data_IF_741015024397
#
_entry.id   IF_741015024397
#
_cell.length_a   1.000
_cell.length_b   1.000
_cell.length_c   1.000
_cell.angle_alpha   90.00
_cell.angle_beta   90.00
_cell.angle_gamma   90.00
#
_symmetry.space_group_name_H-M   'P 1'
#
loop_
_entity.id
_entity.type
_entity.pdbx_description
1 polymer ?
#
# COMPACT_ATOMS: atom_id res chain seq x y z
N UNK A 1 -5.62 6.04 -3.55
CA UNK A 1 -5.52 7.88 -4.07
C UNK A 1 -3.80 7.89 -3.42
N UNK A 2 -3.14 8.91 -4.28
CA UNK A 2 -1.53 8.99 -4.67
C UNK A 2 -1.10 9.55 -2.47
N UNK A 3 -0.08 9.66 -2.31
CA UNK A 3 0.16 11.00 -1.19
C UNK A 3 0.40 12.55 -1.57
N UNK A 4 -0.28 12.74 -0.84
CA UNK A 4 -0.82 14.32 -1.58
C UNK A 4 0.32 15.22 -1.73
N UNK A 5 1.69 14.58 -1.43
CA UNK A 5 3.08 15.39 -2.54
C UNK A 5 3.90 14.35 -2.92
N UNK A 6 4.03 13.77 -4.07
CA UNK A 6 4.54 12.92 -5.23
C UNK A 6 6.38 12.83 -4.73
N UNK A 7 6.68 14.09 -4.49
CA UNK A 7 8.03 14.37 -3.62
C UNK A 7 8.10 14.52 -2.33
N UNK A 8 7.52 14.07 -1.53
CA UNK A 8 7.41 14.55 -0.10
C UNK A 8 7.06 16.03 0.26
N UNK A 9 7.52 16.42 1.74
CA UNK A 9 7.11 17.59 1.77
C UNK A 9 9.14 18.40 2.60
N UNK A 10 8.79 19.80 2.37
CA UNK A 10 10.41 20.14 2.83
C UNK A 10 10.24 20.31 4.97
N UNK A 11 9.76 19.84 5.45
CA UNK A 11 9.74 20.05 6.82
C UNK A 11 9.94 18.29 7.40
N UNK A 12 11.67 18.81 8.01
CA UNK A 12 11.92 17.87 9.06
C UNK A 12 11.08 16.76 9.87
N UNK A 13 9.92 17.47 10.43
CA UNK A 13 9.10 16.88 11.30
C UNK A 13 8.01 15.98 10.67
N UNK A 14 8.24 15.87 9.26
CA UNK A 14 7.52 14.19 8.57
C UNK A 14 8.13 13.05 9.50
N UNK A 15 7.02 11.81 9.03
CA UNK A 15 7.76 10.78 9.54
C UNK A 15 8.95 10.24 8.30
N UNK A 16 10.21 9.81 8.85
CA UNK A 16 11.19 9.15 8.29
C UNK A 16 11.28 8.13 8.98
N UNK A 17 11.91 6.88 7.97
CA UNK A 17 12.56 6.11 8.36
C UNK A 17 13.87 6.33 8.03
N UNK A 18 14.53 6.16 8.87
CA UNK A 18 15.81 6.38 9.12
C UNK A 18 16.86 4.97 9.23
N UNK A 19 16.42 4.24 9.91
CA UNK A 19 16.74 2.66 10.35
C UNK A 19 16.46 1.68 9.02
N UNK A 20 16.30 1.51 8.08
CA UNK A 20 16.22 0.58 6.70
C UNK A 20 16.93 -0.63 7.31
N UNK A 21 17.89 -0.40 7.98
CA UNK A 21 18.63 -1.95 7.85
C UNK A 21 18.22 -2.60 9.34
N UNK A 22 16.82 -2.28 9.91
CA UNK A 22 16.31 -2.92 10.86
C UNK A 22 14.66 -4.02 10.11
N UNK A 23 14.64 -3.58 9.18
CA UNK A 23 13.25 -4.29 8.84
C UNK A 23 13.26 -4.82 6.86
N UNK A 24 13.02 -5.80 6.62
CA UNK A 24 13.22 -6.53 5.16
C UNK A 24 12.20 -5.86 4.50
N UNK A 25 10.96 -5.50 4.82
CA UNK A 25 9.78 -4.82 3.94
C UNK A 25 9.45 -3.91 5.22
N UNK A 26 9.33 -2.87 4.37
CA UNK A 26 8.05 -1.47 4.50
C UNK A 26 6.78 -1.66 3.84
N UNK A 27 5.78 -1.58 4.64
CA UNK A 27 4.66 -1.63 4.69
C UNK A 27 3.76 -0.36 4.61
N UNK A 28 3.50 0.57 3.41
CA UNK A 28 3.23 2.07 3.49
C UNK A 28 1.70 1.85 3.77
N UNK A 29 1.16 2.26 5.05
CA UNK A 29 -0.17 2.08 4.97
C UNK A 29 -0.61 3.44 5.06
N UNK A 30 -2.04 3.41 4.54
CA UNK A 30 -2.77 4.20 4.87
C UNK A 30 -4.35 3.64 5.46
N UNK A 31 -5.77 4.77 5.24
CA UNK A 31 -7.12 4.31 5.79
C UNK A 31 -7.65 4.25 4.71
N UNK A 32 -6.96 3.85 3.36
CA UNK A 32 -7.97 3.57 2.18
C UNK A 32 -7.65 2.12 1.80
N UNK A 33 -8.96 1.94 1.14
CA UNK A 33 -9.30 0.86 0.51
C UNK A 33 -7.81 0.09 -0.32
N UNK A 34 -7.26 0.36 -1.23
CA UNK A 34 -6.19 0.88 -1.97
C UNK A 34 -5.36 1.81 -2.18
N UNK A 35 -4.03 1.02 -1.28
CA UNK A 35 -2.92 2.51 -1.23
C UNK A 35 -1.28 1.81 -2.05
N UNK A 36 -1.00 2.82 -3.28
CA UNK A 36 0.35 2.49 -3.57
C UNK A 36 1.01 3.45 -3.08
N UNK A 37 1.92 3.06 -2.81
CA UNK A 37 3.23 3.73 -2.31
C UNK A 37 4.01 4.42 -2.85
N UNK A 38 4.12 5.69 -2.33
CA UNK A 38 4.28 6.93 -3.47
C UNK A 38 5.99 6.98 -3.82
N UNK A 39 6.29 7.48 -5.07
CA UNK A 39 7.34 6.78 -5.68
C UNK A 39 8.79 7.36 -4.70
N UNK A 40 8.48 8.44 -3.46
CA UNK A 40 9.86 8.98 -2.96
C UNK A 40 9.76 8.01 -1.64
N UNK A 41 9.13 6.96 -1.55
CA UNK A 41 9.12 5.69 -0.72
C UNK A 41 9.55 4.61 -1.55
N UNK A 42 9.18 4.72 -2.07
CA UNK A 42 9.66 3.44 -3.72
C UNK A 42 11.08 3.36 -3.69
N UNK A 43 11.30 4.75 -4.43
CA UNK A 43 13.45 5.09 -4.30
C UNK A 43 13.43 4.93 -2.48
N UNK A 44 13.20 5.37 -1.96
CA UNK A 44 13.80 5.12 -0.41
C UNK A 44 14.29 3.75 -0.33
N UNK A 45 13.22 2.42 -0.20
CA UNK A 45 13.26 1.54 0.40
C UNK A 45 14.27 0.64 -0.99
N UNK A 46 14.28 1.02 -2.00
CA UNK A 46 14.89 0.29 -2.96
C UNK A 46 16.41 0.48 -2.65
N UNK A 47 16.68 2.10 -2.74
CA UNK A 47 17.74 2.30 -2.16
C UNK A 47 18.64 1.82 -1.38
N UNK A 48 17.91 1.37 -0.27
CA UNK A 48 18.46 0.20 1.37
C UNK A 48 18.15 -1.09 1.37
N UNK A 49 17.58 -1.39 -0.16
CA UNK A 49 17.65 -2.84 -0.37
C UNK A 49 16.53 -3.41 0.49
N UNK A 50 15.44 -2.87 0.48
CA UNK A 50 14.47 -3.21 1.34
C UNK A 50 13.33 -3.09 0.48
N UNK A 51 12.36 -3.99 0.34
CA UNK A 51 11.01 -4.33 -0.17
C UNK A 51 9.94 -3.52 0.42
N UNK A 52 9.32 -2.39 -0.56
CA UNK A 52 8.03 -1.31 0.09
C UNK A 52 6.65 -2.34 -0.82
N UNK A 53 5.69 -2.24 0.08
CA UNK A 53 4.53 -2.75 -0.42
C UNK A 53 3.63 -1.65 -0.23
N UNK A 54 2.25 -1.67 -1.01
CA UNK A 54 0.88 -0.99 -1.05
C UNK A 54 0.32 -1.68 0.34
N UNK A 55 -0.76 -0.72 0.48
CA UNK A 55 -1.77 -1.94 1.04
C UNK A 55 -3.09 -1.80 0.46
N UNK A 56 -4.10 -3.06 0.70
CA UNK A 56 -5.32 -3.16 0.49
C UNK A 56 -6.21 -3.62 1.86
N UNK A 57 -6.83 -2.33 2.41
CA UNK A 57 -7.32 -2.52 3.79
C UNK A 57 -8.67 -2.34 3.45
N UNK A 58 -9.69 -2.91 4.43
CA UNK A 58 -10.70 -2.98 4.86
C UNK A 58 -10.98 -2.53 6.30
N UNK A 59 -11.84 -1.55 6.59
CA UNK A 59 -11.89 -0.96 7.77
C UNK A 59 -13.58 -0.35 7.49
N UNK A 60 -14.27 -0.75 9.10
CA UNK A 60 -15.57 -0.27 9.70
C UNK A 60 -16.69 -1.13 8.40
N UNK A 61 -17.94 -0.54 8.39
CA UNK A 61 -19.16 -0.76 7.82
C UNK A 61 -18.85 -1.14 6.50
N UNK A 62 -18.30 -0.05 5.32
CA UNK A 62 -17.61 -0.38 4.61
C UNK A 62 -17.02 -1.07 4.05
N UNK A 63 -15.62 -1.78 4.57
CA UNK A 63 -15.23 -2.42 4.24
C UNK A 63 -15.57 -4.11 4.45
N UNK A 64 -16.30 -4.36 5.80
CA UNK A 64 -17.34 -5.55 5.96
C UNK A 64 -17.93 -5.61 4.92
N UNK A 65 -18.81 -4.81 4.08
CA UNK A 65 -19.69 -4.90 3.11
C UNK A 65 -18.75 -5.31 1.93
N UNK A 66 -17.76 -4.68 1.61
CA UNK A 66 -16.47 -4.99 0.48
C UNK A 66 -16.10 -6.58 0.82
N UNK A 67 -15.97 -6.63 1.89
CA UNK A 67 -15.55 -8.38 2.10
C UNK A 67 -16.37 -9.41 1.67
N UNK A 68 -17.51 -9.18 2.46
CA UNK A 68 -18.93 -10.51 2.08
C UNK A 68 -18.79 -10.18 0.37
N UNK A 69 -19.04 -9.13 -0.20
CA UNK A 69 -18.80 -8.89 -1.97
C UNK A 69 -17.93 -10.10 -1.88
N UNK A 70 -16.32 -9.70 -1.89
CA UNK A 70 -15.10 -10.15 -2.41
C UNK A 70 -15.10 -11.90 -2.19
N UNK A 71 -15.52 -11.93 -0.86
CA UNK A 71 -15.42 -13.66 -0.70
C UNK A 71 -17.00 -13.59 -0.35
N UNK A 72 -18.05 -13.52 -1.52
CA UNK A 72 -19.05 -14.20 -1.53
C UNK A 72 -19.30 -15.66 -1.74
N UNK A 73 -17.98 -15.89 -3.02
CA UNK A 73 -17.84 -17.42 -3.78
C UNK A 73 -16.53 -16.78 -4.04
N UNK A 74 -15.76 -18.59 -4.74
CA UNK A 74 -14.55 -18.45 -5.53
C UNK A 74 -14.74 -17.72 -6.83
N UNK A 75 -15.59 -17.65 -7.83
CA UNK A 75 -15.79 -17.15 -8.65
C UNK A 75 -16.39 -15.32 -8.49
N UNK A 76 -16.31 -15.42 -7.09
CA UNK A 76 -16.56 -13.94 -6.83
C UNK A 76 -15.11 -13.05 -6.43
N UNK A 77 -14.03 -13.76 -6.00
CA UNK A 77 -12.67 -13.72 -5.22
C UNK A 77 -12.00 -13.44 -6.97
N UNK A 78 -12.20 -14.69 -7.92
CA UNK A 78 -11.57 -14.59 -8.75
C UNK A 78 -11.77 -13.41 -9.89
N UNK A 79 -13.08 -12.96 -9.85
CA UNK A 79 -13.27 -11.58 -10.30
C UNK A 79 -13.29 -10.43 -9.72
N UNK A 80 -12.63 -10.62 -8.65
CA UNK A 80 -11.82 -9.30 -7.92
C UNK A 80 -10.51 -8.98 -9.33
N UNK A 81 -10.25 -7.57 -9.60
CA UNK A 81 -9.04 -7.02 -9.83
C UNK A 81 -8.13 -7.88 -10.29
N UNK A 82 -8.04 -9.50 -10.53
CA UNK A 82 -6.72 -9.99 -10.57
C UNK A 82 -6.15 -9.25 -11.95
N UNK A 83 -5.23 -8.33 -11.78
CA UNK A 83 -4.30 -7.69 -12.89
C UNK A 83 -4.14 -8.30 -13.87
N UNK A 84 -4.78 -7.82 -15.34
CA UNK A 84 -4.57 -8.58 -16.51
C UNK A 84 -2.71 -8.35 -16.49
N UNK A 85 -2.04 -10.11 -16.39
CA UNK A 85 -0.50 -9.91 -16.69
C UNK A 85 0.16 -9.65 -15.91
N UNK A 86 0.75 -10.38 -14.91
CA UNK A 86 2.52 -10.21 -14.02
C UNK A 86 3.16 -10.71 -15.02
N UNK A 87 3.18 -9.97 -16.49
CA UNK A 87 3.93 -10.34 -17.64
C UNK A 87 3.77 -9.49 -18.19
#
# INVERSE_FOLDING_TARGET
MFARWVQGWPSADTFNQWRWEAADVFVYFSHQLVTLPPPGWVTAARQNGVKVLGTLITEGPAGRRSCERLFASEAAADRAPAGKGWL
#
